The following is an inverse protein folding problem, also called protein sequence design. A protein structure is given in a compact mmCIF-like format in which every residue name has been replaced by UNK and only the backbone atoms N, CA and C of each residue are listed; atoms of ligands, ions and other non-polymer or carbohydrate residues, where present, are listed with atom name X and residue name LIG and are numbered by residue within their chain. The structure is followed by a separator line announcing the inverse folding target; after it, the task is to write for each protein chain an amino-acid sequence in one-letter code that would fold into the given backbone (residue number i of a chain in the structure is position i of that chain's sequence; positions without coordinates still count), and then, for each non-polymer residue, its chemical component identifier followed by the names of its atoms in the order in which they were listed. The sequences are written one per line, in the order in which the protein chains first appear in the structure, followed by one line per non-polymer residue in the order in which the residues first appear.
data_IF_615661900333
#
_entry.id   IF_615661900333
#
_cell.length_a   1.000
_cell.length_b   1.000
_cell.length_c   1.000
_cell.angle_alpha   90.00
_cell.angle_beta   90.00
_cell.angle_gamma   90.00
#
_symmetry.space_group_name_H-M   'P 1'
#
loop_
_entity.id
_entity.type
_entity.pdbx_description
1 polymer ?
#
# COMPACT_ATOMS: atom_id res chain seq x y z
N UNK A 1 8.14 11.76 7.96
CA UNK A 1 8.05 10.58 7.13
C UNK A 1 8.05 10.52 5.95
N UNK A 2 8.98 9.46 4.83
CA UNK A 2 8.84 9.80 3.68
C UNK A 2 7.31 9.54 2.99
N UNK A 3 6.43 8.81 3.65
CA UNK A 3 5.64 8.22 3.15
C UNK A 3 4.10 9.35 3.68
N UNK A 4 4.39 10.20 4.30
CA UNK A 4 3.75 11.06 5.17
C UNK A 4 3.24 12.18 3.85
N UNK A 5 3.00 12.33 2.43
CA UNK A 5 2.87 13.02 1.71
C UNK A 5 1.92 12.60 0.43
N UNK A 6 1.75 10.88 0.81
CA UNK A 6 0.86 10.30 -0.33
C UNK A 6 -0.42 10.23 0.83
N UNK A 7 -1.87 10.23 -0.17
CA UNK A 7 -2.90 9.76 1.11
C UNK A 7 -3.27 7.45 1.04
N UNK A 8 -4.09 7.66 1.09
CA UNK A 8 -4.50 5.94 1.82
C UNK A 8 -4.60 5.24 0.22
N UNK A 9 -5.66 6.17 -0.10
CA UNK A 9 -6.05 5.64 -1.50
C UNK A 9 -4.45 5.15 -2.55
N UNK A 10 -3.94 6.43 -2.52
CA UNK A 10 -2.71 6.37 -3.40
C UNK A 10 -2.15 5.17 -3.13
N UNK A 11 -1.56 5.06 -1.75
CA UNK A 11 -0.71 4.01 -1.54
C UNK A 11 -1.76 2.64 -1.70
N UNK A 12 -2.57 2.63 -1.66
CA UNK A 12 -3.35 1.17 -1.77
C UNK A 12 -3.30 0.57 -3.15
N UNK A 13 -3.58 1.62 -3.86
CA UNK A 13 -3.31 1.17 -5.24
C UNK A 13 -2.35 1.36 -6.47
N UNK A 14 -1.10 1.71 -5.67
CA UNK A 14 0.17 0.84 -6.07
C UNK A 14 0.48 -0.24 -5.16
N UNK A 15 0.08 -0.56 -3.92
CA UNK A 15 0.12 -1.78 -3.51
C UNK A 15 -0.76 -2.96 -4.75
N UNK A 16 -1.77 -2.26 -4.54
CA UNK A 16 -2.87 -3.20 -5.30
C UNK A 16 -2.56 -3.32 -6.81
N UNK A 17 -2.29 -2.50 -7.67
CA UNK A 17 -1.81 -2.42 -9.16
C UNK A 17 -0.29 -2.23 -9.62
N UNK A 18 0.51 -1.91 -8.52
CA UNK A 18 1.97 -2.34 -8.49
C UNK A 18 2.35 -0.65 -9.50
N UNK A 19 3.25 -0.84 -9.99
CA UNK A 19 4.51 0.43 -10.78
C UNK A 19 5.09 0.05 -12.00
N UNK A 20 4.22 -0.12 -13.46
CA UNK A 20 5.20 -0.95 -14.39
C UNK A 20 6.39 -0.22 -14.81
N UNK A 21 7.51 -0.99 -15.14
CA UNK A 21 8.84 -0.88 -15.34
C UNK A 21 9.72 -0.64 -13.84
N UNK A 22 9.18 -1.12 -12.91
CA UNK A 22 9.96 -1.10 -11.61
C UNK A 22 9.47 -2.63 -11.01
N UNK A 23 10.28 -2.33 -9.84
CA UNK A 23 9.90 -3.91 -9.45
C UNK A 23 9.32 -3.94 -8.13
N UNK A 24 8.16 -3.01 -7.96
CA UNK A 24 6.97 -3.42 -7.62
C UNK A 24 5.70 -3.80 -8.31
N UNK A 25 5.44 -5.17 -7.85
CA UNK A 25 4.38 -5.84 -8.82
C UNK A 25 3.11 -5.25 -8.23
N UNK A 26 2.05 -5.78 -9.02
CA UNK A 26 0.61 -5.80 -8.25
C UNK A 26 -0.02 -6.68 -7.70
N UNK A 27 -0.20 -6.43 -6.29
CA UNK A 27 -0.55 -7.40 -5.46
C UNK A 27 -2.05 -7.95 -5.31
N UNK A 28 -2.88 -7.57 -6.29
CA UNK A 28 -4.40 -7.44 -6.46
C UNK A 28 -4.99 -9.00 -5.97
N UNK A 29 -4.11 -9.85 -6.37
CA UNK A 29 -4.60 -11.83 -7.14
C UNK A 29 -3.97 -12.11 -5.03
N UNK A 30 -3.32 -11.41 -4.65
CA UNK A 30 -2.85 -12.30 -2.93
C UNK A 30 -3.33 -11.17 -1.80
N UNK A 31 -3.43 -10.27 -2.32
CA UNK A 31 -4.34 -9.08 -0.85
C UNK A 31 -5.64 -9.01 -0.97
N UNK A 32 -6.45 -9.17 0.20
CA UNK A 32 -7.63 -8.50 0.01
C UNK A 32 -7.94 -7.43 0.24
N UNK A 33 -8.97 -6.62 0.30
CA UNK A 33 -8.92 -5.15 0.91
C UNK A 33 -8.74 -4.45 1.84
N UNK A 34 -9.46 -5.80 3.49
CA UNK A 34 -8.31 -5.19 4.17
C UNK A 34 -7.04 -5.72 4.76
N UNK A 35 -6.28 -6.49 4.47
CA UNK A 35 -5.38 -6.72 4.08
C UNK A 35 -4.29 -5.30 3.56
N UNK A 36 -4.89 -4.73 2.33
CA UNK A 36 -4.39 -3.79 1.93
C UNK A 36 -4.33 -2.60 2.50
N UNK A 37 -5.90 -1.94 3.18
CA UNK A 37 -5.67 -1.23 4.20
C UNK A 37 -5.11 -1.02 5.77
N UNK A 38 -4.99 -2.44 6.33
CA UNK A 38 -4.15 -2.57 7.31
C UNK A 38 -2.19 -2.15 6.76
N UNK A 39 -2.17 -2.71 5.85
CA UNK A 39 -0.66 -2.53 5.47
C UNK A 39 -0.36 -0.94 5.04
N UNK A 40 -1.11 -0.20 4.36
CA UNK A 40 -1.48 1.18 4.02
C UNK A 40 -1.22 1.91 5.65
N UNK A 41 -2.17 1.22 6.14
CA UNK A 41 -2.16 2.28 7.78
C UNK A 41 -0.93 2.23 8.77
N UNK A 42 -0.17 0.86 8.28
CA UNK A 42 0.71 0.17 9.04
C UNK A 42 2.33 1.33 8.51
N UNK A 43 1.82 1.32 7.38
CA UNK A 43 2.92 2.50 6.54
C UNK A 43 3.05 3.92 6.86
N UNK A 44 1.76 4.56 7.17
CA UNK A 44 1.53 5.80 7.59
C UNK A 44 1.96 6.11 9.18
N UNK A 45 1.46 5.45 9.76
CA UNK A 45 1.56 5.46 11.01
C UNK A 45 2.24 4.46 11.57
N UNK A 46 3.21 3.37 11.24
CA UNK A 46 4.30 2.87 11.85
C UNK A 46 3.62 2.04 12.82
N UNK A 47 2.58 2.26 13.16
CA UNK A 47 1.87 1.41 14.50
C UNK A 47 1.21 -0.21 13.78
N UNK A 48 1.86 -1.41 14.10
CA UNK A 48 1.13 -2.62 14.48
C UNK A 48 0.21 -3.01 15.33
N UNK A 49 -0.90 -2.52 15.83
CA UNK A 49 -2.03 -3.16 16.74
C UNK A 49 -3.03 -1.67 16.43
#
# INVERSE_FOLDING_TARGET
RALAKYDHESLAEVILDGIPGTAMPPWRPLLSPAEVDWIVTYLLTGESE
#
